data_IF_066533711834
#
_entry.id   IF_066533711834
#
_cell.length_a   1.000
_cell.length_b   1.000
_cell.length_c   1.000
_cell.angle_alpha   90.00
_cell.angle_beta   90.00
_cell.angle_gamma   90.00
#
_symmetry.space_group_name_H-M   'P 1'
#
loop_
_entity.id
_entity.type
_entity.pdbx_description
1 polymer ?
#
# COMPACT_ATOMS: atom_id res chain seq x y z
N UNK A 1 12.04 38.67 -3.38
CA UNK A 1 12.44 38.42 -2.05
C UNK A 1 12.21 37.28 -1.94
N UNK A 2 13.00 36.18 -1.76
CA UNK A 2 13.68 34.46 -0.73
C UNK A 2 12.49 35.02 0.45
N UNK A 3 10.82 34.23 0.64
CA UNK A 3 10.34 34.10 1.84
C UNK A 3 11.20 33.38 2.71
N UNK A 4 12.12 33.27 3.46
CA UNK A 4 13.08 32.95 4.10
C UNK A 4 11.74 31.48 5.25
N UNK A 5 12.37 30.38 4.54
CA UNK A 5 11.20 29.06 4.63
C UNK A 5 11.38 28.87 6.31
N UNK A 6 9.99 28.97 6.99
CA UNK A 6 10.52 28.58 8.31
C UNK A 6 10.12 27.73 8.59
N UNK A 7 11.77 26.78 9.19
CA UNK A 7 11.58 25.54 10.10
C UNK A 7 10.90 25.24 10.60
N UNK A 8 9.78 24.22 10.32
CA UNK A 8 9.01 23.65 11.43
C UNK A 8 9.87 22.76 12.15
N UNK A 9 9.91 22.86 13.52
CA UNK A 9 10.58 21.97 13.89
C UNK A 9 9.58 20.57 14.15
N UNK A 10 9.60 20.03 13.88
CA UNK A 10 9.10 18.45 14.02
C UNK A 10 9.57 17.94 15.51
N UNK A 11 8.60 17.46 15.98
CA UNK A 11 9.31 16.66 17.20
C UNK A 11 9.56 15.40 17.01
N UNK A 12 8.55 14.71 16.29
CA UNK A 12 9.08 13.51 16.02
C UNK A 12 10.96 12.95 15.21
N UNK A 13 11.66 14.18 14.83
CA UNK A 13 13.10 14.56 14.58
C UNK A 13 13.80 13.90 15.51
N UNK A 14 13.37 14.55 16.73
CA UNK A 14 14.34 14.42 17.75
C UNK A 14 13.80 12.64 18.74
N UNK A 15 12.92 12.11 18.15
CA UNK A 15 12.48 10.52 18.81
C UNK A 15 12.68 9.53 17.73
N UNK A 16 12.93 9.85 16.46
CA UNK A 16 13.20 8.69 15.24
C UNK A 16 14.48 9.64 14.92
N UNK A 17 15.52 8.90 15.85
CA UNK A 17 17.12 9.31 15.24
C UNK A 17 17.61 7.42 15.02
N UNK A 18 18.77 7.36 14.45
CA UNK A 18 19.15 5.92 14.07
C UNK A 18 19.76 5.31 15.66
N UNK A 19 19.02 4.07 15.40
CA UNK A 19 19.10 3.30 16.57
C UNK A 19 18.16 3.74 17.90
N UNK A 20 17.38 4.58 17.79
CA UNK A 20 16.95 4.96 18.84
C UNK A 20 15.83 4.57 19.71
N UNK A 21 15.35 3.41 19.46
CA UNK A 21 14.30 2.20 19.78
C UNK A 21 15.03 0.67 20.16
N UNK A 22 14.97 -0.06 20.92
CA UNK A 22 15.40 -1.18 21.78
C UNK A 22 14.50 -1.99 21.27
N UNK A 23 14.68 -3.15 21.74
CA UNK A 23 13.95 -4.32 21.43
C UNK A 23 12.42 -4.11 21.54
N UNK A 24 11.63 -3.51 22.36
CA UNK A 24 10.81 -3.70 22.75
C UNK A 24 9.98 -2.79 21.23
N UNK A 25 8.68 -3.70 21.07
CA UNK A 25 8.11 -2.61 19.73
C UNK A 25 7.35 -1.75 20.36
N UNK A 26 6.24 -1.45 21.17
CA UNK A 26 5.48 -0.84 22.11
C UNK A 26 5.45 0.56 22.03
N UNK A 27 6.77 0.70 22.64
CA UNK A 27 7.37 2.63 23.12
C UNK A 27 7.56 2.88 21.10
N UNK A 28 8.42 2.45 20.08
CA UNK A 28 8.28 2.43 18.61
C UNK A 28 6.73 2.78 17.61
N UNK A 29 5.77 1.92 17.67
CA UNK A 29 4.62 1.73 17.38
C UNK A 29 3.65 2.97 18.14
N UNK A 30 3.84 3.45 19.66
CA UNK A 30 3.55 4.78 20.07
C UNK A 30 3.70 5.89 19.42
N UNK A 31 5.30 5.92 19.33
CA UNK A 31 6.08 7.17 18.37
C UNK A 31 5.32 7.36 17.03
N UNK A 32 5.17 6.08 16.52
CA UNK A 32 5.04 6.40 15.19
C UNK A 32 3.65 6.81 15.25
N UNK A 33 2.62 6.38 15.95
CA UNK A 33 0.93 7.09 16.04
C UNK A 33 1.07 8.55 16.15
N UNK A 34 2.40 9.11 17.04
CA UNK A 34 2.20 9.96 17.19
C UNK A 34 2.78 11.39 16.25
N UNK A 35 3.81 10.96 15.62
CA UNK A 35 3.96 11.06 14.66
C UNK A 35 3.31 11.33 13.61
N UNK A 36 2.59 10.66 13.22
CA UNK A 36 1.79 10.40 12.01
C UNK A 36 0.69 11.38 12.36
N UNK A 37 0.14 11.85 13.76
CA UNK A 37 -1.39 12.30 14.30
C UNK A 37 -0.44 14.02 14.11
N UNK A 38 0.90 14.48 14.49
CA UNK A 38 1.85 15.71 14.33
C UNK A 38 1.60 15.90 12.78
N UNK A 39 1.77 14.95 12.01
CA UNK A 39 2.09 15.69 10.79
C UNK A 39 0.54 15.73 10.46
N UNK A 40 -0.94 14.83 10.60
CA UNK A 40 -2.07 15.60 9.94
C UNK A 40 -2.28 16.62 10.86
N UNK A 41 -2.22 16.93 11.74
CA UNK A 41 -2.20 17.97 12.34
C UNK A 41 -1.51 19.38 11.60
N UNK A 42 -0.47 19.41 10.97
CA UNK A 42 0.52 20.16 10.32
C UNK A 42 -0.41 20.39 8.80
N UNK A 43 -1.22 19.63 8.17
CA UNK A 43 -1.38 19.34 7.11
C UNK A 43 -2.79 20.41 6.65
N UNK A 44 -3.48 20.32 8.11
CA UNK A 44 -4.87 21.24 8.00
C UNK A 44 -4.54 22.76 7.33
N UNK A 45 -3.52 23.37 7.88
CA UNK A 45 -2.86 24.30 7.73
C UNK A 45 -1.92 24.88 6.74
N UNK A 46 -1.07 23.81 6.34
CA UNK A 46 -0.06 23.56 5.28
C UNK A 46 0.52 22.03 4.73
N UNK A 47 -0.81 22.35 3.82
CA UNK A 47 -0.20 21.10 2.62
C UNK A 47 0.96 20.49 2.63
N UNK A 48 1.77 21.35 1.65
CA UNK A 48 3.07 21.36 1.58
C UNK A 48 4.11 21.04 2.64
N UNK A 49 4.06 20.97 3.78
CA UNK A 49 4.97 21.34 4.85
C UNK A 49 4.77 20.13 5.26
N UNK A 50 3.12 19.47 5.46
CA UNK A 50 3.53 18.50 5.79
C UNK A 50 3.53 16.99 5.30
N UNK A 51 3.36 17.54 3.96
CA UNK A 51 4.08 16.20 2.90
C UNK A 51 5.72 15.85 3.08
N UNK A 52 6.40 17.48 3.10
CA UNK A 52 7.87 17.64 3.46
C UNK A 52 7.88 17.08 4.47
N UNK A 53 7.34 17.21 6.10
CA UNK A 53 7.75 16.69 7.43
C UNK A 53 7.28 14.94 6.92
N UNK A 54 6.54 14.51 5.95
CA UNK A 54 5.92 12.90 6.21
C UNK A 54 7.00 12.12 5.05
N UNK A 55 7.48 13.16 4.48
CA UNK A 55 8.78 12.11 3.49
C UNK A 55 10.06 11.91 4.74
N UNK A 56 10.14 13.50 5.36
CA UNK A 56 11.21 12.84 6.40
C UNK A 56 11.20 11.88 7.35
N UNK A 57 9.77 11.70 8.21
CA UNK A 57 9.22 10.69 9.06
C UNK A 57 9.69 9.60 7.92
N UNK A 58 9.27 8.90 7.08
CA UNK A 58 9.47 7.65 6.12
C UNK A 58 10.98 7.60 6.40
N UNK A 59 11.87 8.45 6.07
CA UNK A 59 13.02 8.57 6.01
C UNK A 59 13.72 7.68 7.28
N UNK A 60 13.17 7.69 7.73
CA UNK A 60 13.53 8.07 9.47
C UNK A 60 13.45 6.58 10.17
N UNK A 61 12.64 5.83 9.70
CA UNK A 61 11.07 4.97 10.42
C UNK A 61 12.89 3.38 10.22
N UNK A 62 13.23 2.83 9.72
CA UNK A 62 14.17 1.96 9.40
C UNK A 62 15.31 2.27 9.85
N UNK A 63 16.18 3.33 9.98
CA UNK A 63 16.81 3.32 10.80
C UNK A 63 16.84 3.59 12.29
N UNK A 64 15.56 3.85 12.61
CA UNK A 64 15.34 4.21 14.04
C UNK A 64 14.53 3.17 14.56
N UNK A 65 14.00 2.14 13.79
CA UNK A 65 13.50 0.57 14.15
C UNK A 65 14.30 -0.85 14.30
N UNK A 66 15.82 -0.43 13.63
CA UNK A 66 16.26 -1.62 13.29
C UNK A 66 17.10 -2.22 14.39
N UNK A 67 16.13 -2.58 15.83
CA UNK A 67 16.36 -2.66 16.88
C UNK A 67 15.37 -3.40 17.73
N UNK A 68 14.51 -3.14 16.79
CA UNK A 68 12.88 -3.28 17.37
C UNK A 68 12.55 -4.96 17.15
N UNK A 69 12.44 -5.43 17.96
CA UNK A 69 12.03 -6.96 17.48
C UNK A 69 10.44 -7.26 16.92
N UNK A 70 11.15 -7.30 15.11
CA UNK A 70 9.46 -7.60 14.34
C UNK A 70 8.52 -8.68 14.52
N UNK A 71 9.03 -9.89 15.07
CA UNK A 71 8.78 -11.27 15.13
C UNK A 71 6.95 -11.42 15.28
N UNK A 72 6.61 -10.40 15.90
CA UNK A 72 5.07 -10.28 16.32
C UNK A 72 4.25 -9.47 14.75
N UNK A 73 4.96 -8.87 14.49
CA UNK A 73 4.20 -8.38 13.14
C UNK A 73 3.63 -7.20 13.41
N UNK A 74 3.05 -6.90 14.69
CA UNK A 74 3.05 -5.29 15.65
C UNK A 74 3.31 -4.32 14.78
N UNK A 75 4.69 -4.31 14.56
CA UNK A 75 5.68 -2.82 14.17
C UNK A 75 5.50 -2.85 12.64
N UNK A 76 5.71 -3.51 11.88
CA UNK A 76 5.53 -4.27 10.38
C UNK A 76 3.53 -3.57 10.25
N UNK A 77 2.82 -3.76 11.04
CA UNK A 77 0.93 -3.52 10.97
C UNK A 77 1.40 -2.08 11.39
N UNK A 78 1.74 -1.24 11.95
CA UNK A 78 1.95 0.02 12.74
C UNK A 78 2.68 0.75 11.62
N UNK A 79 3.74 0.37 11.02
CA UNK A 79 4.32 1.01 9.73
C UNK A 79 3.41 1.39 8.62
N UNK A 80 2.89 -0.23 8.43
CA UNK A 80 1.72 0.29 6.79
C UNK A 80 0.85 0.80 7.34
N UNK A 81 0.72 0.96 8.53
CA UNK A 81 -0.74 1.77 8.34
C UNK A 81 -0.45 3.26 8.38
N UNK A 82 1.02 3.26 8.73
CA UNK A 82 1.34 5.09 8.98
C UNK A 82 1.83 5.31 7.58
N UNK A 83 2.20 4.42 6.76
CA UNK A 83 2.59 4.88 5.18
C UNK A 83 1.16 4.89 4.42
N UNK A 84 0.06 4.29 5.07
CA UNK A 84 -1.34 4.36 4.24
C UNK A 84 -1.85 5.63 4.38
N UNK A 85 -1.77 6.23 5.53
CA UNK A 85 -2.32 7.57 5.96
C UNK A 85 -1.37 8.40 5.64
N UNK A 86 0.13 8.59 5.23
CA UNK A 86 1.04 9.60 4.85
C UNK A 86 1.34 9.17 2.99
N UNK A 87 1.12 8.90 2.67
CA UNK A 87 1.37 8.62 0.75
C UNK A 87 0.11 9.26 0.48
N UNK A 88 -1.18 9.43 0.74
CA UNK A 88 -2.22 10.40 0.06
C UNK A 88 -2.08 12.08 0.79
N UNK A 89 -1.39 12.08 1.34
CA UNK A 89 -1.04 13.22 2.20
C UNK A 89 0.40 13.66 1.04
N UNK A 90 0.97 13.19 1.04
CA UNK A 90 2.14 12.89 0.28
C UNK A 90 1.59 13.30 -1.36
N UNK A 91 0.90 12.42 -2.00
CA UNK A 91 0.42 12.60 -3.18
C UNK A 91 -0.21 14.21 -3.45
N UNK A 92 -1.49 14.12 -2.57
CA UNK A 92 -1.98 15.45 -2.84
C UNK A 92 -1.52 16.94 -2.61
N UNK A 93 -0.01 16.78 -1.99
CA UNK A 93 0.24 18.13 -1.91
C UNK A 93 0.96 18.89 -2.92
N UNK A 94 0.06 20.22 -2.96
CA UNK A 94 0.46 20.84 -4.08
C UNK A 94 1.82 21.40 -4.69
N UNK A 95 2.75 21.05 -4.72
CA UNK A 95 3.84 21.38 -5.28
C UNK A 95 4.62 21.07 -6.87
N UNK A 96 5.64 21.78 -7.30
CA UNK A 96 6.06 21.65 -8.26
C UNK A 96 6.86 20.45 -8.48
N UNK A 97 6.89 19.92 -9.80
CA UNK A 97 7.92 18.51 -10.29
C UNK A 97 8.78 18.08 -9.84
N UNK A 98 9.83 19.25 -9.04
CA UNK A 98 11.07 19.07 -9.13
C UNK A 98 11.11 19.24 -7.54
N UNK A 99 10.19 19.66 -6.45
CA UNK A 99 10.23 19.16 -5.51
C UNK A 99 9.93 17.61 -5.04
N UNK A 100 8.82 17.56 -5.86
CA UNK A 100 8.00 16.64 -5.87
C UNK A 100 9.09 15.26 -6.22
N UNK A 101 10.19 15.66 -7.13
CA UNK A 101 11.62 14.77 -7.69
C UNK A 101 12.18 14.33 -6.59
N UNK A 102 12.74 15.37 -6.05
CA UNK A 102 13.34 15.43 -4.61
C UNK A 102 13.00 14.65 -3.72
N UNK A 103 11.34 14.99 -3.32
CA UNK A 103 10.85 13.70 -2.77
C UNK A 103 11.02 12.22 -2.53
N UNK A 104 11.04 11.97 -4.01
CA UNK A 104 10.79 10.21 -4.27
C UNK A 104 12.37 9.71 -4.53
N UNK A 105 13.11 10.83 -4.76
CA UNK A 105 15.22 10.51 -4.54
C UNK A 105 15.36 10.21 -2.89
N UNK A 106 14.83 10.97 -2.01
CA UNK A 106 15.12 10.60 -0.66
C UNK A 106 13.86 9.47 -0.52
N UNK A 107 12.84 9.22 -0.75
CA UNK A 107 12.60 7.90 -0.34
C UNK A 107 12.55 6.90 -0.71
N UNK A 108 13.58 6.76 -2.44
CA UNK A 108 14.64 5.73 -2.97
C UNK A 108 16.06 5.24 -2.14
N UNK A 109 16.35 6.60 -2.09
CA UNK A 109 17.59 6.56 -1.12
C UNK A 109 17.16 5.58 0.76
N UNK A 110 16.12 6.03 1.40
CA UNK A 110 15.78 5.26 2.34
C UNK A 110 15.34 3.84 1.91
N UNK A 111 14.57 3.67 0.55
CA UNK A 111 14.07 2.32 0.24
C UNK A 111 15.39 1.40 -0.24
N UNK A 112 16.27 1.98 -0.38
CA UNK A 112 17.50 0.99 -0.95
C UNK A 112 17.92 0.28 0.65
N UNK A 113 18.47 1.58 1.39
CA UNK A 113 19.23 1.39 2.96
C UNK A 113 17.71 0.41 3.95
N UNK A 114 16.90 0.30 3.38
CA UNK A 114 15.98 -0.55 4.37
C UNK A 114 16.20 -1.93 4.34
N UNK A 115 17.58 -2.54 5.12
CA UNK A 115 17.57 -3.46 5.57
C UNK A 115 16.85 -4.26 6.32
N UNK A 116 16.34 -4.21 7.03
CA UNK A 116 14.64 -4.85 7.65
C UNK A 116 13.38 -4.06 6.84
N UNK A 117 12.78 -4.61 6.02
CA UNK A 117 12.09 -4.18 4.91
C UNK A 117 10.94 -3.65 5.73
N UNK A 118 10.85 -2.61 6.27
CA UNK A 118 9.75 -1.65 7.29
C UNK A 118 9.29 -1.03 6.34
N UNK A 119 9.90 -0.35 5.21
CA UNK A 119 9.19 -0.02 4.42
C UNK A 119 9.26 -0.01 2.49
N UNK A 120 9.25 -1.56 2.77
CA UNK A 120 8.90 -1.70 1.92
C UNK A 120 7.45 -1.44 0.76
N UNK A 121 6.52 -1.45 1.49
CA UNK A 121 4.99 -1.02 1.32
C UNK A 121 4.86 0.30 0.28
N UNK A 122 5.92 1.20 0.57
CA UNK A 122 6.43 2.39 -0.06
C UNK A 122 6.50 1.98 -1.97
N UNK A 123 6.46 0.62 -2.27
CA UNK A 123 7.00 0.45 -3.69
C UNK A 123 5.70 0.42 -4.05
N UNK A 124 4.66 -0.02 -3.47
CA UNK A 124 3.55 -0.55 -3.71
C UNK A 124 2.61 1.00 -4.17
N UNK A 125 2.89 2.12 -3.71
CA UNK A 125 2.74 2.98 -3.19
C UNK A 125 3.04 4.34 -4.28
N UNK A 126 4.30 3.66 -5.34
CA UNK A 126 5.65 4.59 -5.77
C UNK A 126 4.71 5.26 -6.82
N UNK A 127 3.55 4.55 -7.80
CA UNK A 127 2.75 5.35 -8.89
C UNK A 127 1.68 6.75 -7.31
N UNK A 128 1.34 6.14 -6.83
CA UNK A 128 0.63 7.50 -6.02
C UNK A 128 1.50 8.75 -5.60
N UNK A 129 2.64 8.04 -5.05
CA UNK A 129 3.82 9.44 -5.05
C UNK A 129 4.43 9.82 -6.23
N UNK A 130 4.08 9.64 -7.23
CA UNK A 130 4.73 10.41 -8.24
C UNK A 130 3.37 11.68 -8.62
N UNK A 131 1.99 10.97 -8.25
CA UNK A 131 0.66 12.30 -8.44
C UNK A 131 0.67 12.80 -9.84
N UNK A 132 1.88 12.67 -10.39
CA UNK A 132 2.05 13.18 -11.87
C UNK A 132 2.20 11.85 -13.24
N UNK A 133 1.35 11.53 -14.17
CA UNK A 133 1.99 10.46 -15.10
C UNK A 133 3.13 10.72 -15.63
N UNK A 134 3.94 11.91 -16.29
CA UNK A 134 4.74 12.67 -16.53
C UNK A 134 6.56 11.72 -15.68
N UNK A 135 5.77 12.53 -14.36
CA UNK A 135 6.90 12.43 -12.96
C UNK A 135 6.96 10.27 -12.52
N UNK A 136 5.68 9.71 -12.94
CA UNK A 136 5.80 8.52 -13.06
C UNK A 136 6.66 7.87 -14.22
N UNK A 137 6.41 8.24 -15.46
CA UNK A 137 7.13 7.67 -16.58
C UNK A 137 8.74 7.96 -16.61
N UNK A 138 9.27 9.04 -16.10
CA UNK A 138 10.73 9.01 -15.86
C UNK A 138 11.09 8.49 -14.69
N UNK A 139 10.37 8.43 -13.73
CA UNK A 139 10.46 7.31 -12.32
C UNK A 139 11.01 5.92 -13.20
N UNK A 140 9.65 5.27 -13.96
CA UNK A 140 10.37 3.97 -14.58
C UNK A 140 10.83 4.11 -15.40
N UNK A 141 11.65 4.68 -16.11
CA UNK A 141 12.56 5.07 -17.52
C UNK A 141 14.14 4.94 -16.47
N UNK A 142 14.00 5.61 -15.13
CA UNK A 142 15.10 4.88 -14.28
C UNK A 142 14.94 3.83 -13.58
N UNK A 143 14.46 2.96 -13.52
CA UNK A 143 14.21 1.84 -12.91
C UNK A 143 14.23 0.78 -13.86
N UNK A 144 13.84 0.66 -15.13
CA UNK A 144 13.39 -0.35 -15.79
C UNK A 144 14.49 -1.27 -16.62
N UNK A 145 15.37 -0.69 -16.61
CA UNK A 145 16.71 -0.74 -17.18
C UNK A 145 17.48 -2.00 -16.14
N UNK A 146 17.37 -1.64 -15.06
CA UNK A 146 17.61 -2.50 -13.88
C UNK A 146 16.93 -3.61 -13.67
N UNK A 147 15.23 -3.60 -13.76
CA UNK A 147 14.22 -4.85 -13.46
C UNK A 147 14.76 -5.71 -14.87
N UNK A 148 14.86 -5.54 -16.04
CA UNK A 148 15.16 -6.24 -17.06
C UNK A 148 16.38 -6.74 -16.70
N UNK A 149 17.18 -6.33 -16.50
CA UNK A 149 18.97 -7.40 -15.97
C UNK A 149 18.38 -7.88 -14.60
N UNK A 150 17.67 -7.24 -13.91
CA UNK A 150 17.57 -8.61 -12.60
C UNK A 150 16.54 -10.00 -13.10
N UNK A 151 15.91 -9.87 -14.02
CA UNK A 151 14.76 -10.64 -14.62
C UNK A 151 15.44 -11.57 -15.93
N UNK A 152 17.11 -11.26 -16.32
CA UNK A 152 17.27 -11.56 -17.49
C UNK A 152 17.62 -13.30 -16.76
N UNK A 153 17.20 -13.82 -18.31
CA UNK A 153 18.12 -15.32 -18.14
C UNK A 153 19.10 -15.57 -18.42
N UNK A 154 20.21 -15.01 -18.35
CA UNK A 154 21.33 -15.15 -18.13
C UNK A 154 21.70 -14.88 -16.42
N UNK A 155 22.66 -15.96 -16.60
CA UNK A 155 22.43 -16.18 -14.80
C UNK A 155 23.89 -14.88 -14.17
N UNK A 156 24.20 -14.70 -15.13
CA UNK A 156 25.76 -13.55 -14.39
C UNK A 156 24.87 -12.29 -14.21
N UNK A 157 23.78 -11.55 -15.22
CA UNK A 157 22.98 -10.45 -15.12
C UNK A 157 21.94 -10.53 -13.98
N UNK A 158 21.31 -12.31 -13.49
CA UNK A 158 20.49 -12.34 -12.65
C UNK A 158 20.17 -11.71 -11.58
N UNK A 159 19.56 -11.35 -10.79
CA UNK A 159 19.40 -11.03 -9.25
C UNK A 159 18.32 -10.54 -8.61
N UNK A 160 18.17 -10.19 -7.41
CA UNK A 160 17.29 -9.72 -6.37
C UNK A 160 17.78 -8.00 -6.76
N UNK A 161 16.28 -7.03 -7.19
CA UNK A 161 16.18 -6.10 -7.24
C UNK A 161 14.96 -5.23 -6.08
N UNK A 162 15.52 -4.58 -5.34
CA UNK A 162 14.63 -4.35 -4.24
C UNK A 162 13.35 -3.02 -5.37
N UNK A 163 14.16 -2.88 -6.43
CA UNK A 163 12.82 -1.37 -6.87
C UNK A 163 11.84 -1.74 -7.63
N UNK A 164 11.87 -3.29 -8.20
CA UNK A 164 11.40 -3.98 -9.09
C UNK A 164 9.48 -3.24 -8.44
N UNK A 165 8.70 -3.17 -7.29
CA UNK A 165 7.71 -2.92 -7.43
C UNK A 165 7.19 -1.40 -7.48
N UNK A 166 8.55 -0.26 -7.13
CA UNK A 166 8.31 0.50 -7.56
C UNK A 166 8.58 1.20 -8.98
N UNK A 167 9.46 0.35 -9.38
CA UNK A 167 8.94 0.04 -11.51
C UNK A 167 7.77 -0.24 -11.91
N UNK A 168 7.34 -1.76 -11.30
CA UNK A 168 6.12 -1.53 -11.90
C UNK A 168 4.65 -0.47 -11.80
N UNK A 169 4.94 0.18 -10.48
CA UNK A 169 3.58 0.96 -9.91
C UNK A 169 3.96 2.19 -10.36
N UNK A 170 5.21 2.64 -11.03
CA UNK A 170 5.29 3.86 -11.66
C UNK A 170 5.25 3.00 -13.01
N UNK A 171 5.08 2.81 -13.81
CA UNK A 171 4.65 2.27 -15.07
C UNK A 171 3.03 2.29 -14.96
N UNK A 172 2.54 1.74 -14.12
CA UNK A 172 0.88 1.87 -13.95
C UNK A 172 0.33 3.01 -14.13
N UNK A 173 1.01 3.66 -13.31
CA UNK A 173 0.86 5.33 -13.13
C UNK A 173 0.85 5.93 -14.08
N UNK A 174 2.04 6.07 -14.66
CA UNK A 174 2.44 6.57 -16.04
C UNK A 174 1.37 6.34 -17.20
N UNK A 175 0.74 5.34 -17.53
CA UNK A 175 -0.52 4.62 -18.56
C UNK A 175 0.82 3.90 -19.19
N UNK A 176 1.66 3.30 -19.05
CA UNK A 176 2.49 2.58 -19.94
C UNK A 176 2.02 1.51 -19.74
N UNK A 177 0.82 0.73 -20.21
CA UNK A 177 0.38 -0.60 -19.65
C UNK A 177 1.25 -1.63 -20.89
N UNK A 178 1.08 -1.49 -22.00
CA UNK A 178 1.99 -2.36 -22.72
C UNK A 178 3.54 -2.84 -22.24
N UNK A 179 4.31 -1.68 -21.57
CA UNK A 179 5.61 -2.12 -21.18
C UNK A 179 5.01 -2.60 -19.74
N UNK A 180 4.39 -2.37 -18.50
CA UNK A 180 4.14 -3.58 -17.86
C UNK A 180 3.63 -5.33 -18.15
N UNK A 181 2.94 -5.65 -19.20
CA UNK A 181 3.07 -6.31 -19.62
C UNK A 181 3.94 -7.00 -20.18
N UNK A 182 4.47 -6.37 -20.79
CA UNK A 182 5.91 -6.70 -21.66
C UNK A 182 7.07 -6.93 -21.04
N UNK A 183 7.23 -6.55 -19.69
CA UNK A 183 8.11 -6.64 -18.42
C UNK A 183 8.20 -8.04 -17.51
N UNK A 184 6.62 -7.87 -17.42
CA UNK A 184 5.70 -9.42 -16.70
C UNK A 184 6.38 -10.77 -17.69
N UNK A 185 6.24 -10.71 -18.80
CA UNK A 185 6.85 -11.89 -20.02
C UNK A 185 8.46 -12.11 -19.67
N UNK A 186 9.22 -11.36 -19.04
CA UNK A 186 10.27 -11.51 -18.58
C UNK A 186 10.88 -11.91 -17.09
N UNK A 187 9.81 -11.74 -16.32
CA UNK A 187 9.44 -12.08 -15.03
C UNK A 187 10.35 -13.72 -14.82
N UNK A 188 11.26 -13.73 -14.02
CA UNK A 188 11.30 -15.31 -13.62
C UNK A 188 10.62 -16.14 -13.06
N UNK A 189 10.01 -15.71 -12.52
CA UNK A 189 8.97 -16.47 -11.79
C UNK A 189 7.63 -16.07 -11.60
N UNK A 190 6.13 -16.84 -11.56
CA UNK A 190 5.31 -15.72 -11.63
C UNK A 190 4.26 -15.81 -10.44
N UNK A 191 4.81 -14.81 -9.87
CA UNK A 191 4.57 -14.02 -8.46
C UNK A 191 3.37 -13.33 -8.30
N UNK A 192 2.89 -13.54 -7.68
CA UNK A 192 0.98 -12.87 -7.48
C UNK A 192 1.50 -11.39 -7.39
N UNK A 193 2.38 -10.94 -6.51
CA UNK A 193 3.41 -10.20 -6.00
C UNK A 193 3.53 -8.89 -7.28
N UNK A 194 4.10 -9.63 -8.26
CA UNK A 194 4.39 -8.83 -9.52
C UNK A 194 3.27 -8.64 -10.28
N UNK A 195 2.69 -9.96 -10.47
CA UNK A 195 1.42 -9.92 -11.57
C UNK A 195 0.19 -9.39 -11.47
N UNK A 196 0.04 -8.57 -10.28
CA UNK A 196 -1.23 -7.94 -9.74
C UNK A 196 -0.85 -6.19 -10.28
N UNK A 197 0.17 -6.09 -10.95
CA UNK A 197 0.35 -4.84 -12.06
C UNK A 197 -0.36 -4.96 -13.42
N UNK A 198 -0.05 -5.86 -14.29
CA UNK A 198 -0.76 -6.76 -15.06
C UNK A 198 -1.98 -6.69 -15.15
N UNK A 199 -2.63 -6.85 -13.89
CA UNK A 199 -3.90 -7.38 -13.50
C UNK A 199 -4.43 -5.65 -13.42
N UNK A 200 -3.34 -4.84 -12.54
CA UNK A 200 -3.87 -3.23 -13.02
C UNK A 200 -3.85 -2.46 -14.04
N UNK A 201 -2.67 -3.09 -14.71
CA UNK A 201 -2.90 -2.41 -16.39
C UNK A 201 -3.53 -2.80 -17.17
N UNK A 202 -4.47 -4.24 -16.98
CA UNK A 202 -5.54 -4.57 -17.86
C UNK A 202 -6.88 -3.91 -17.42
N UNK A 203 -6.81 -3.61 -16.25
CA UNK A 203 -8.61 -3.66 -15.83
C UNK A 203 -8.32 -1.33 -16.16
N UNK A 204 -7.09 -1.10 -15.92
CA UNK A 204 -7.00 0.52 -16.32
C UNK A 204 -7.33 0.99 -17.64
N UNK A 205 -7.08 -0.21 -18.55
CA UNK A 205 -7.50 0.09 -20.18
C UNK A 205 -9.06 -0.15 -20.14
N UNK A 206 -9.79 -0.30 -18.98
CA UNK A 206 -11.53 -0.92 -19.21
C UNK A 206 -11.38 -2.80 -19.60
N UNK A 207 -10.45 -3.64 -19.59
CA UNK A 207 -10.48 -5.07 -19.90
C UNK A 207 -10.74 -5.89 -18.91
N UNK A 208 -11.87 -5.91 -17.55
CA UNK A 208 -12.34 -6.52 -17.01
C UNK A 208 -12.20 -7.73 -16.93
N UNK A 209 -12.69 -8.62 -18.45
CA UNK A 209 -12.68 -9.85 -18.19
C UNK A 209 -11.14 -10.33 -18.70
N UNK A 210 -10.63 -9.67 -19.49
CA UNK A 210 -9.06 -9.89 -19.22
C UNK A 210 -8.24 -9.93 -18.23
N UNK A 211 -8.33 -8.88 -17.46
CA UNK A 211 -7.92 -8.69 -16.43
C UNK A 211 -7.94 -10.12 -14.71
N UNK A 212 -9.83 -10.11 -15.13
CA UNK A 212 -9.89 -11.47 -14.16
C UNK A 212 -9.38 -12.60 -14.79
N UNK A 213 -9.35 -12.81 -15.87
CA UNK A 213 -8.58 -14.09 -16.91
C UNK A 213 -6.97 -14.00 -16.43
N UNK A 214 -6.42 -13.36 -16.47
CA UNK A 214 -4.96 -12.76 -16.03
C UNK A 214 -4.73 -12.72 -14.65
N UNK A 215 -5.51 -12.88 -14.21
CA UNK A 215 -5.35 -13.01 -12.27
C UNK A 215 -5.50 -13.84 -11.90
N UNK A 216 -6.72 -14.80 -12.54
CA UNK A 216 -6.58 -16.42 -12.31
C UNK A 216 -6.02 -17.72 -13.29
N UNK A 217 -5.56 -16.80 -14.51
CA UNK A 217 -4.72 -17.80 -15.03
C UNK A 217 -3.08 -18.07 -14.08
N UNK A 218 -2.92 -19.72 -14.46
CA UNK A 218 -1.77 -20.26 -13.59
C UNK A 218 -1.41 -19.49 -12.38
N UNK A 219 -1.92 -20.22 -11.12
CA UNK A 219 -1.36 -20.01 -10.02
C UNK A 219 0.05 -20.25 -9.21
N UNK A 220 0.86 -19.77 -9.27
CA UNK A 220 2.16 -19.94 -8.91
C UNK A 220 1.93 -20.83 -7.80
N UNK A 221 3.09 -21.93 -7.69
CA UNK A 221 3.05 -22.32 -6.11
C UNK A 221 3.08 -21.76 -4.95
N UNK A 222 3.71 -20.37 -4.92
CA UNK A 222 3.17 -19.65 -3.82
C UNK A 222 2.66 -18.81 -3.50
N UNK A 223 1.26 -18.51 -4.80
CA UNK A 223 0.48 -17.64 -4.09
C UNK A 223 -0.69 -17.43 -3.86
N UNK A 224 -0.68 -16.54 -2.54
CA UNK A 224 -1.83 -16.76 -1.75
C UNK A 224 -3.28 -16.49 -2.32
N UNK A 225 -3.90 -17.35 -2.03
CA UNK A 225 -5.41 -17.21 -2.88
C UNK A 225 -6.65 -16.51 -2.43
N UNK A 226 -5.95 -15.52 -1.08
CA UNK A 226 -6.61 -14.93 -0.84
C UNK A 226 -6.25 -13.08 -1.08
N UNK A 227 -5.09 -13.50 -1.84
CA UNK A 227 -4.69 -12.01 -2.44
C UNK A 227 -4.99 -11.76 -3.73
N UNK A 228 -5.65 -13.02 -4.55
CA UNK A 228 -5.83 -13.13 -5.69
C UNK A 228 -6.98 -13.03 -5.94
N UNK A 229 -7.88 -13.58 -4.67
CA UNK A 229 -9.75 -13.38 -4.46
C UNK A 229 -9.92 -11.53 -4.23
N UNK A 230 -9.20 -11.46 -3.24
CA UNK A 230 -9.53 -10.09 -3.00
C UNK A 230 -9.29 -8.76 -3.63
N UNK A 231 -8.54 -9.21 -5.17
CA UNK A 231 -8.12 -8.53 -6.25
C UNK A 231 -9.06 -8.40 -7.03
N UNK A 232 -9.71 -9.79 -7.32
CA UNK A 232 -10.17 -10.25 -8.65
C UNK A 232 -11.74 -9.29 -7.85
N UNK A 233 -12.47 -9.24 -6.88
CA UNK A 233 -13.48 -9.10 -6.34
C UNK A 233 -13.65 -7.57 -6.52
N UNK A 234 -12.16 -6.59 -5.78
CA UNK A 234 -12.31 -5.69 -6.15
C UNK A 234 -12.52 -5.19 -7.74
N UNK A 235 -12.26 -5.96 -9.05
CA UNK A 235 -11.91 -5.46 -10.02
C UNK A 235 -13.93 -5.25 -10.51
N UNK A 236 -14.19 -6.43 -9.89
CA UNK A 236 -15.65 -6.62 -10.00
C UNK A 236 -16.39 -5.39 -9.55
N UNK A 237 -16.58 -5.15 -8.26
CA UNK A 237 -16.44 -4.48 -7.81
C UNK A 237 -16.42 -2.93 -8.25
N UNK A 238 -15.48 -2.49 -8.53
CA UNK A 238 -15.00 -1.05 -9.62
C UNK A 238 -15.70 -1.23 -10.95
N UNK A 239 -16.04 -2.38 -11.58
CA UNK A 239 -16.94 -2.78 -12.96
C UNK A 239 -18.28 -2.41 -12.11
N UNK A 240 -19.26 -2.23 -11.14
CA UNK A 240 -20.35 -2.52 -10.78
C UNK A 240 -20.93 -4.04 -10.52
N UNK A 241 -20.29 -4.87 -10.77
CA UNK A 241 -20.57 -6.77 -10.58
C UNK A 241 -20.70 -6.80 -9.45
N UNK A 242 -21.22 -6.23 -8.42
CA UNK A 242 -21.06 -6.56 -6.90
C UNK A 242 -22.03 -7.95 -7.00
N UNK A 243 -22.81 -8.63 -7.27
CA UNK A 243 -23.33 -9.77 -7.02
C UNK A 243 -22.59 -10.86 -7.49
N UNK A 244 -21.93 -10.68 -8.72
CA UNK A 244 -21.15 -12.13 -9.22
C UNK A 244 -19.40 -11.79 -8.08
N UNK A 245 -19.27 -10.17 -7.67
CA UNK A 245 -17.95 -10.16 -6.49
C UNK A 245 -18.56 -11.59 -5.57
N UNK A 246 -19.74 -11.13 -4.49
CA UNK A 246 -20.35 -11.86 -3.89
C UNK A 246 -19.99 -13.33 -3.72
N UNK A 247 -20.60 -13.73 -5.33
CA UNK A 247 -20.86 -15.22 -5.11
C UNK A 247 -19.38 -15.64 -5.60
N UNK A 248 -18.45 -14.94 -6.19
CA UNK A 248 -17.30 -16.00 -6.79
C UNK A 248 -16.29 -15.73 -5.82
N UNK A 249 -16.45 -14.59 -5.12
CA UNK A 249 -14.79 -14.46 -4.49
C UNK A 249 -15.57 -13.88 -2.64
N UNK A 250 -16.38 -13.62 -2.20
CA UNK A 250 -16.86 -12.82 -1.40
C UNK A 250 -16.93 -13.70 0.39
N UNK A 251 -16.68 -14.95 -0.10
CA UNK A 251 -16.07 -16.30 0.97
C UNK A 251 -14.74 -15.81 1.12
N UNK A 252 -13.77 -16.48 -0.03
CA UNK A 252 -12.37 -16.60 -0.20
C UNK A 252 -11.69 -14.90 0.21
N UNK A 253 -11.96 -14.14 -0.60
CA UNK A 253 -11.43 -12.37 -0.20
C UNK A 253 -11.57 -12.16 1.44
N UNK A 254 -12.23 -12.73 1.81
CA UNK A 254 -12.87 -12.21 3.33
C UNK A 254 -12.47 -13.16 4.61
N UNK A 255 -12.09 -14.40 4.19
CA UNK A 255 -11.27 -15.59 5.54
C UNK A 255 -10.54 -15.23 6.14
N UNK A 256 -9.62 -14.14 5.59
CA UNK A 256 -8.75 -13.57 6.73
C UNK A 256 -8.74 -12.65 7.76
N UNK A 257 -9.86 -12.41 8.10
CA UNK A 257 -10.29 -11.95 9.05
C UNK A 257 -11.28 -12.28 10.39
N UNK A 258 -11.48 -13.49 10.49
CA UNK A 258 -12.30 -14.44 11.39
C UNK A 258 -11.91 -14.93 12.56
N UNK A 259 -11.56 -13.28 13.88
CA UNK A 259 -12.04 -13.42 15.35
C UNK A 259 -13.56 -13.03 14.46
N UNK A 260 -14.43 -14.22 14.65
CA UNK A 260 -15.73 -14.36 14.64
C UNK A 260 -16.04 -12.82 15.20
N UNK A 261 -16.87 -11.58 14.34
CA UNK A 261 -18.33 -10.80 14.98
C UNK A 261 -19.45 -12.25 14.53
N UNK A 262 -20.20 -12.62 15.38
CA UNK A 262 -21.09 -12.89 15.37
C UNK A 262 -22.23 -11.60 14.50
N UNK A 263 -22.58 -12.45 13.23
CA UNK A 263 -23.74 -11.29 12.74
C UNK A 263 -25.11 -11.67 13.74
N UNK A 264 -25.45 -10.24 14.01
CA UNK A 264 -26.79 -10.07 14.56
C UNK A 264 -27.93 -10.60 13.65
N UNK A 265 -28.95 -11.49 13.97
CA UNK A 265 -29.85 -11.76 12.83
C UNK A 265 -30.99 -10.23 12.64
N UNK A 266 -31.42 -9.93 11.54
CA UNK A 266 -32.23 -8.98 10.91
C UNK A 266 -33.33 -9.29 11.71
N UNK A 267 -33.99 -8.22 12.21
CA UNK A 267 -35.03 -8.40 13.00
C UNK A 267 -36.44 -8.49 12.09
N UNK A 268 -36.75 -9.86 12.22
CA UNK A 268 -38.16 -10.52 11.33
C UNK A 268 -38.72 -9.98 12.32
N UNK A 269 -40.10 -9.00 11.69
CA UNK A 269 -41.32 -9.07 12.01
C UNK A 269 -42.40 -9.52 13.48
N UNK A 270 -42.47 -9.00 14.34
CA UNK A 270 -43.23 -9.27 15.32
C UNK A 270 -44.64 -9.57 15.27
N UNK A 271 -44.73 -10.84 14.84
CA UNK A 271 -46.31 -10.93 14.92
C UNK A 271 -46.91 -10.73 16.27
N UNK A 272 -48.03 -9.56 16.78
CA UNK A 272 -48.69 -9.64 17.77
C UNK A 272 -49.37 -10.93 17.88
N UNK A 273 -49.09 -11.89 18.88
CA UNK A 273 -49.76 -12.84 19.93
C UNK A 273 -51.06 -12.06 20.91
N UNK A 274 -52.39 -12.33 20.57
CA UNK A 274 -52.99 -11.67 21.22
C UNK A 274 -53.07 -12.28 23.36
N UNK A 275 -53.56 -11.41 23.63
CA UNK A 275 -53.50 -11.37 25.37
C UNK A 275 -54.99 -12.37 25.68
N UNK A 276 -54.16 -13.86 26.20
CA UNK A 276 -55.76 -15.02 26.84
C UNK A 276 -55.80 -14.01 27.87
N UNK A 277 -56.81 -13.40 28.16
CA UNK A 277 -57.73 -13.22 29.12
C UNK A 277 -58.40 -14.61 30.22
N UNK A 278 -57.57 -14.83 31.23
CA UNK A 278 -58.05 -15.70 32.51
C UNK A 278 -58.49 -15.07 33.78
N UNK A 279 -59.86 -14.99 33.70
CA UNK A 279 -60.87 -14.40 34.94
C UNK A 279 -60.13 -14.94 36.33
N UNK A 280 -60.72 -14.09 36.92
CA UNK A 280 -61.04 -14.60 38.80
C UNK A 280 -62.15 -15.44 38.80
N UNK A 281 -61.86 -16.59 39.94
CA UNK A 281 -63.01 -17.01 40.94
C UNK A 281 -62.49 -18.35 41.25
N UNK A 282 -62.31 -18.52 43.07
CA UNK A 282 -63.32 -17.70 44.13
C UNK A 282 -62.18 -18.01 45.47
#
# INVERSE_FOLDING_TARGET
MMVKAVSHKWEFKARFRRHAFGWKSQPAITRIKQAVTEIKQAARKAPALAAEGAVLFLERLSPALAHVDSSSGAIGTAVNHAIDELVPLIASAPVDAATRDAWLERLWEAYQADDIPYIEALGHHWGALCAAPDVASAWADNLIGTVRRSWSPSPDLRGFFKGTTNCLSALVAAGRYDEVLALLELAPYKSWHDRQYGVKALAAQGWTEEALRYAEAERGLNDNPFAVARACEALLLAAGRSEEAYQRYGLIANQGGTYRRPSAPSPGSIHTRPRARCSRTS
#
